data_IF_209421909940
#
_entry.id   IF_209421909940
#
_cell.length_a   1.000
_cell.length_b   1.000
_cell.length_c   1.000
_cell.angle_alpha   90.00
_cell.angle_beta   90.00
_cell.angle_gamma   90.00
#
_symmetry.space_group_name_H-M   'P 1'
#
loop_
_entity.id
_entity.type
_entity.pdbx_description
1 polymer ?
#
# COMPACT_ATOMS: atom_id res chain seq x y z
N UNK A 1 -33.81 -0.52 26.25
CA UNK A 1 -33.93 -1.59 25.84
C UNK A 1 -36.12 -1.57 25.27
N UNK A 2 -35.77 -2.43 24.14
CA UNK A 2 -37.12 -2.54 23.66
C UNK A 2 -37.39 -3.72 24.64
N UNK A 3 -38.54 -3.33 25.04
CA UNK A 3 -39.57 -4.52 25.72
C UNK A 3 -40.65 -5.53 25.17
N UNK A 4 -40.27 -7.02 25.22
CA UNK A 4 -41.25 -8.14 25.22
C UNK A 4 -42.28 -7.42 24.76
N UNK A 5 -43.13 -7.92 23.52
CA UNK A 5 -44.59 -7.56 23.63
C UNK A 5 -45.56 -8.94 23.92
N UNK A 6 -45.81 -8.25 24.50
CA UNK A 6 -47.48 -9.30 24.89
C UNK A 6 -48.52 -9.35 24.46
N UNK A 7 -48.97 -10.68 23.74
CA UNK A 7 -50.28 -10.98 22.69
C UNK A 7 -51.09 -10.85 24.10
N UNK A 8 -52.76 -10.31 23.28
CA UNK A 8 -53.57 -10.10 24.14
C UNK A 8 -54.68 -10.92 24.29
N UNK A 9 -54.20 -11.86 23.51
CA UNK A 9 -54.77 -13.19 23.54
C UNK A 9 -54.61 -14.09 24.11
N UNK A 10 -53.53 -14.46 24.38
CA UNK A 10 -52.38 -15.66 24.70
C UNK A 10 -51.87 -15.40 25.87
N UNK A 11 -51.42 -14.33 26.34
CA UNK A 11 -51.02 -13.75 27.34
C UNK A 11 -49.09 -13.81 27.42
N UNK A 12 -48.58 -14.69 26.14
CA UNK A 12 -47.69 -15.13 25.99
C UNK A 12 -46.81 -13.75 25.24
N UNK A 13 -45.72 -13.78 25.49
CA UNK A 13 -44.48 -12.46 25.78
C UNK A 13 -43.95 -12.90 24.33
N UNK A 14 -43.86 -12.09 23.40
CA UNK A 14 -42.62 -12.61 21.78
C UNK A 14 -41.83 -11.41 21.99
N UNK A 15 -40.77 -11.73 21.19
CA UNK A 15 -39.33 -10.75 20.55
C UNK A 15 -40.14 -10.29 19.15
N UNK A 16 -40.08 -9.10 18.94
CA UNK A 16 -40.36 -8.80 17.84
C UNK A 16 -39.37 -7.41 17.20
N UNK A 17 -38.51 -6.94 15.83
CA UNK A 17 -38.06 -6.04 15.71
C UNK A 17 -38.29 -6.04 13.75
N UNK A 18 -38.18 -4.86 13.60
CA UNK A 18 -38.34 -4.68 12.15
C UNK A 18 -37.73 -4.80 11.54
N UNK A 19 -37.50 -5.29 10.06
CA UNK A 19 -36.10 -5.61 9.16
C UNK A 19 -36.65 -4.54 8.24
N UNK A 20 -35.22 -3.37 8.19
CA UNK A 20 -35.14 -2.84 7.25
C UNK A 20 -35.53 -3.11 5.46
N UNK A 21 -36.60 -2.46 4.51
CA UNK A 21 -36.58 -2.71 3.90
C UNK A 21 -35.34 -3.55 2.48
N UNK A 22 -34.48 -2.89 2.83
CA UNK A 22 -33.18 -3.12 1.52
C UNK A 22 -32.85 -4.43 2.06
N UNK A 23 -33.10 -5.21 3.73
CA UNK A 23 -32.51 -6.55 3.82
C UNK A 23 -33.58 -7.63 4.32
N UNK A 24 -34.30 -7.26 3.31
CA UNK A 24 -35.58 -8.45 3.77
C UNK A 24 -35.43 -9.36 2.80
N UNK A 25 -35.06 -9.15 1.58
CA UNK A 25 -34.53 -10.05 0.56
C UNK A 25 -33.29 -11.29 1.50
N UNK A 26 -32.49 -10.96 2.67
CA UNK A 26 -31.91 -11.58 3.27
C UNK A 26 -32.10 -12.47 4.40
N UNK A 27 -33.80 -12.15 4.70
CA UNK A 27 -34.15 -12.77 5.96
C UNK A 27 -35.36 -13.77 5.80
N UNK A 28 -34.92 -14.80 5.30
CA UNK A 28 -35.48 -15.82 5.22
C UNK A 28 -36.82 -15.58 4.04
N UNK A 29 -36.55 -14.59 3.55
CA UNK A 29 -37.77 -14.24 1.98
C UNK A 29 -38.98 -13.33 2.10
N UNK A 30 -39.42 -13.16 3.04
CA UNK A 30 -40.80 -12.84 3.19
C UNK A 30 -41.28 -11.47 4.43
N UNK A 31 -40.34 -11.72 5.27
CA UNK A 31 -41.04 -11.03 6.38
C UNK A 31 -40.55 -9.75 6.86
N UNK A 32 -41.92 -8.72 7.15
CA UNK A 32 -41.25 -7.66 7.32
C UNK A 32 -40.53 -7.10 8.66
N UNK A 33 -40.73 -8.08 9.55
CA UNK A 33 -40.38 -8.16 10.66
C UNK A 33 -40.07 -9.90 11.45
N UNK A 34 -38.63 -9.94 12.06
CA UNK A 34 -38.03 -10.76 12.86
C UNK A 34 -39.01 -10.80 14.31
N UNK A 35 -39.89 -11.89 14.06
CA UNK A 35 -40.66 -12.74 15.48
C UNK A 35 -40.34 -13.91 15.81
N UNK A 36 -40.07 -13.71 17.06
CA UNK A 36 -39.94 -15.18 18.48
C UNK A 36 -40.90 -15.06 19.31
N UNK A 37 -41.39 -16.47 19.61
CA UNK A 37 -41.86 -16.57 21.02
C UNK A 37 -41.06 -16.70 21.70
N UNK A 38 -41.34 -16.16 23.04
CA UNK A 38 -39.89 -16.12 24.59
C UNK A 38 -41.02 -17.46 25.45
N UNK A 39 -41.97 -17.89 25.03
CA UNK A 39 -42.76 -18.86 25.52
C UNK A 39 -42.87 -18.95 26.67
N UNK A 40 -43.17 -17.51 27.58
CA UNK A 40 -43.63 -17.49 29.09
C UNK A 40 -44.81 -16.25 28.87
N UNK A 41 -45.21 -16.13 30.19
CA UNK A 41 -46.48 -15.26 30.61
C UNK A 41 -45.65 -14.69 31.62
N UNK A 42 -44.42 -14.98 32.25
CA UNK A 42 -44.11 -13.89 33.45
C UNK A 42 -43.11 -12.73 32.40
N UNK A 43 -43.42 -11.60 33.23
CA UNK A 43 -42.61 -10.10 32.51
C UNK A 43 -41.14 -10.32 32.65
N UNK A 44 -40.46 -10.94 33.93
CA UNK A 44 -39.17 -10.85 34.23
C UNK A 44 -38.89 -12.28 33.75
N UNK A 45 -39.41 -13.30 33.15
CA UNK A 45 -38.90 -14.09 32.64
C UNK A 45 -38.66 -13.83 31.03
N UNK A 46 -39.89 -12.93 30.84
CA UNK A 46 -39.73 -12.66 29.16
C UNK A 46 -38.52 -11.89 29.19
N UNK A 47 -38.36 -10.78 29.72
CA UNK A 47 -37.32 -10.14 29.96
C UNK A 47 -36.09 -10.82 29.65
N UNK A 48 -35.75 -11.50 30.81
CA UNK A 48 -34.65 -12.51 30.23
C UNK A 48 -34.29 -13.20 29.07
N UNK A 49 -35.22 -13.65 28.72
CA UNK A 49 -35.49 -14.42 27.64
C UNK A 49 -35.14 -13.37 26.22
N UNK A 50 -35.40 -11.91 26.04
CA UNK A 50 -35.63 -10.94 25.41
C UNK A 50 -34.16 -10.46 24.74
N UNK A 51 -33.47 -10.87 25.77
CA UNK A 51 -31.83 -10.42 25.78
C UNK A 51 -31.21 -11.15 24.44
N UNK A 52 -31.11 -12.65 24.80
CA UNK A 52 -30.87 -13.65 23.74
C UNK A 52 -30.99 -13.27 21.76
N UNK A 53 -32.49 -13.22 22.20
CA UNK A 53 -32.96 -13.22 21.09
C UNK A 53 -32.67 -11.82 20.22
N UNK A 54 -32.61 -10.75 21.20
CA UNK A 54 -31.96 -9.28 20.39
C UNK A 54 -30.40 -9.68 20.26
N UNK A 55 -29.60 -9.98 20.67
CA UNK A 55 -28.36 -10.51 19.97
C UNK A 55 -28.32 -11.66 18.89
N UNK A 56 -29.05 -12.55 18.64
CA UNK A 56 -28.85 -13.18 17.61
C UNK A 56 -29.28 -11.95 16.62
N UNK A 57 -30.87 -11.48 16.68
CA UNK A 57 -31.42 -10.27 15.78
C UNK A 57 -29.76 -9.05 14.85
N UNK A 58 -29.56 -8.64 16.17
CA UNK A 58 -28.34 -7.85 15.38
C UNK A 58 -27.22 -8.62 14.58
N UNK A 59 -27.18 -10.10 15.43
CA UNK A 59 -25.94 -10.83 14.45
C UNK A 59 -26.86 -10.96 13.18
N UNK A 60 -27.86 -11.08 13.06
CA UNK A 60 -28.40 -11.85 11.41
C UNK A 60 -28.46 -10.24 10.80
N UNK A 61 -28.68 -9.17 11.43
CA UNK A 61 -28.69 -8.07 10.72
C UNK A 61 -27.71 -7.42 9.81
N UNK A 62 -26.23 -7.70 11.22
CA UNK A 62 -24.92 -7.66 10.70
C UNK A 62 -24.35 -8.60 9.30
N UNK A 63 -24.98 -9.62 9.72
CA UNK A 63 -24.27 -10.38 8.42
C UNK A 63 -25.45 -9.94 6.93
N UNK A 64 -26.48 -9.93 7.19
CA UNK A 64 -27.45 -9.91 5.81
C UNK A 64 -26.69 -8.32 5.62
N UNK A 65 -26.50 -6.92 6.34
CA UNK A 65 -25.48 -5.95 6.10
C UNK A 65 -24.24 -6.39 4.64
N UNK A 66 -23.58 -7.25 5.53
CA UNK A 66 -21.92 -7.85 5.07
C UNK A 66 -22.62 -8.12 3.62
N UNK A 67 -23.59 -8.86 3.74
CA UNK A 67 -24.03 -9.97 2.41
C UNK A 67 -24.40 -9.03 1.48
N UNK A 68 -25.37 -7.71 1.59
CA UNK A 68 -25.91 -7.09 0.74
C UNK A 68 -24.55 -6.08 0.26
N UNK A 69 -23.68 -5.60 0.76
CA UNK A 69 -22.40 -5.13 0.59
C UNK A 69 -21.41 -6.23 -0.73
N UNK A 70 -21.19 -6.96 -0.02
CA UNK A 70 -20.38 -8.22 -1.43
C UNK A 70 -20.98 -8.30 -2.03
N UNK A 71 -22.35 -8.63 -2.31
CA UNK A 71 -23.45 -8.56 -3.65
C UNK A 71 -23.12 -7.31 -4.40
N UNK A 72 -23.15 -5.97 -3.64
CA UNK A 72 -23.43 -4.75 -4.30
C UNK A 72 -21.90 -4.61 -4.84
N UNK A 73 -20.91 -4.84 -4.04
CA UNK A 73 -19.69 -4.94 -4.69
C UNK A 73 -19.39 -5.66 -5.99
N UNK A 74 -20.05 -6.72 -5.78
CA UNK A 74 -19.73 -7.89 -6.92
C UNK A 74 -20.18 -6.99 -8.41
N UNK A 75 -21.74 -6.73 -8.14
CA UNK A 75 -22.04 -6.07 -9.31
C UNK A 75 -21.50 -4.71 -9.81
N UNK A 76 -21.17 -3.64 -9.03
CA UNK A 76 -20.40 -2.91 -9.29
C UNK A 76 -19.16 -3.00 -9.85
N UNK A 77 -18.31 -3.87 -9.77
CA UNK A 77 -17.20 -4.64 -9.85
C UNK A 77 -17.69 -5.52 -11.29
N UNK A 78 -18.84 -5.99 -11.68
CA UNK A 78 -19.54 -5.98 -13.18
C UNK A 78 -19.55 -5.24 -14.32
N UNK A 79 -20.37 -4.32 -13.68
CA UNK A 79 -20.58 -2.99 -14.36
C UNK A 79 -19.50 -2.34 -14.69
N UNK A 80 -18.87 -2.13 -13.96
CA UNK A 80 -16.92 -1.69 -13.92
C UNK A 80 -16.25 -1.97 -15.28
N UNK A 81 -16.47 -3.36 -15.17
CA UNK A 81 -15.54 -4.21 -16.28
C UNK A 81 -16.03 -4.08 -17.61
N UNK A 82 -17.54 -3.75 -17.41
CA UNK A 82 -18.56 -3.80 -18.62
C UNK A 82 -18.05 -2.15 -19.25
N UNK A 83 -17.98 -1.24 -18.43
CA UNK A 83 -17.96 0.25 -18.47
C UNK A 83 -16.17 0.22 -19.34
N UNK A 84 -15.46 -0.73 -18.49
CA UNK A 84 -14.29 -0.29 -19.05
C UNK A 84 -13.47 -0.87 -19.88
N UNK A 85 -14.19 -2.14 -21.14
CA UNK A 85 -13.76 -3.56 -22.00
C UNK A 85 -12.72 -2.54 -23.18
N UNK A 86 -12.83 -1.55 -23.48
CA UNK A 86 -12.02 -1.09 -24.39
C UNK A 86 -11.33 -0.09 -23.57
N UNK A 87 -10.66 0.23 -22.85
CA UNK A 87 -10.12 1.02 -21.86
C UNK A 87 -8.69 0.72 -21.74
N UNK A 88 -7.75 0.84 -22.43
CA UNK A 88 -6.31 0.47 -21.62
C UNK A 88 -5.82 1.08 -20.40
N UNK A 89 -4.47 0.25 -19.85
CA UNK A 89 -3.87 0.40 -18.68
C UNK A 89 -3.71 2.01 -18.75
N UNK A 90 -3.01 2.29 -20.12
CA UNK A 90 -2.76 3.69 -20.11
C UNK A 90 -3.62 4.94 -20.54
N UNK A 91 -4.62 4.75 -20.56
CA UNK A 91 -5.91 5.56 -20.35
C UNK A 91 -6.59 5.50 -18.91
N UNK A 92 -6.43 4.54 -18.28
CA UNK A 92 -6.36 4.26 -16.98
C UNK A 92 -5.68 5.16 -15.92
N UNK A 93 -4.49 5.40 -16.58
CA UNK A 93 -3.55 6.00 -15.69
C UNK A 93 -4.02 7.28 -15.93
N UNK A 94 -4.06 7.95 -17.52
CA UNK A 94 -4.41 9.33 -17.72
C UNK A 94 -5.71 9.79 -16.82
N UNK A 95 -6.58 9.29 -16.55
CA UNK A 95 -7.60 9.73 -15.48
C UNK A 95 -6.85 9.73 -14.02
N UNK A 96 -6.21 8.94 -13.46
CA UNK A 96 -5.92 8.96 -12.16
C UNK A 96 -4.90 10.73 -11.98
N UNK A 97 -3.64 10.40 -13.40
CA UNK A 97 -3.35 11.80 -13.43
C UNK A 97 -3.78 12.90 -13.35
N UNK A 98 -5.06 12.86 -14.32
CA UNK A 98 -5.57 14.16 -14.23
C UNK A 98 -6.34 14.60 -12.95
N UNK A 99 -7.31 13.65 -12.30
CA UNK A 99 -7.65 13.59 -11.27
C UNK A 99 -6.61 14.31 -9.83
N UNK A 100 -5.48 13.53 -10.03
CA UNK A 100 -3.93 13.85 -9.26
C UNK A 100 -3.81 15.51 -9.56
N UNK A 101 -3.87 15.92 -10.99
CA UNK A 101 -3.59 17.53 -11.14
C UNK A 101 -4.63 18.19 -10.62
N UNK A 102 -6.06 17.77 -11.03
CA UNK A 102 -7.00 18.76 -9.80
C UNK A 102 -7.04 18.85 -8.91
N UNK A 103 -6.81 17.71 -8.08
CA UNK A 103 -6.37 17.86 -6.44
C UNK A 103 -5.55 18.99 -6.38
N UNK A 104 -4.21 18.58 -6.84
CA UNK A 104 -2.60 19.52 -6.61
C UNK A 104 -3.50 21.01 -6.60
N UNK A 105 -4.00 21.53 -8.14
CA UNK A 105 -4.59 22.89 -8.10
C UNK A 105 -5.52 23.27 -7.43
N UNK A 106 -6.63 22.21 -6.61
CA UNK A 106 -7.55 22.91 -5.63
C UNK A 106 -7.13 23.58 -4.30
N UNK A 107 -5.71 22.33 -4.31
CA UNK A 107 -4.94 22.60 -2.99
C UNK A 107 -4.14 23.90 -3.12
N UNK A 108 -3.31 24.40 -4.69
CA UNK A 108 -2.70 25.27 -4.88
C UNK A 108 -3.26 26.66 -4.67
N UNK A 109 -4.43 26.74 -4.99
CA UNK A 109 -5.87 27.76 -4.79
C UNK A 109 -5.97 27.68 -3.21
N UNK A 110 -6.35 26.88 -2.34
CA UNK A 110 -6.66 26.83 -1.17
C UNK A 110 -5.46 27.98 -0.19
N UNK A 111 -4.24 27.58 -0.33
CA UNK A 111 -2.83 28.32 -0.02
C UNK A 111 -2.49 29.44 -0.79
N UNK A 112 -3.44 30.04 -1.79
CA UNK A 112 -3.43 31.45 -2.27
C UNK A 112 -2.20 31.78 -2.80
N UNK A 113 -1.86 30.79 -3.45
CA UNK A 113 -0.57 30.00 -4.47
C UNK A 113 -1.16 30.73 -6.24
N UNK A 114 -2.74 29.89 -6.41
CA UNK A 114 -2.89 30.52 -7.77
C UNK A 114 -4.45 31.17 -7.47
N UNK A 115 -4.91 32.18 -8.28
CA UNK A 115 -6.37 32.97 -8.37
C UNK A 115 -7.38 31.85 -9.22
N UNK A 116 -6.90 30.94 -9.46
CA UNK A 116 -7.69 30.01 -10.50
C UNK A 116 -8.05 28.60 -9.64
N UNK A 117 -9.92 28.75 -9.30
CA UNK A 117 -9.79 27.28 -8.75
C UNK A 117 -10.22 25.86 -9.70
N UNK A 118 -9.20 24.88 -9.85
CA UNK A 118 -9.66 23.85 -10.64
C UNK A 118 -10.46 22.93 -9.85
N UNK A 119 -10.05 22.58 -8.60
CA UNK A 119 -11.43 21.99 -7.92
C UNK A 119 -12.24 22.67 -7.12
N UNK A 120 -12.69 23.34 -7.59
CA UNK A 120 -14.06 24.07 -6.55
C UNK A 120 -15.57 23.27 -6.75
N UNK A 121 -15.44 22.22 -7.46
CA UNK A 121 -16.64 21.49 -7.21
C UNK A 121 -16.89 20.28 -6.58
N UNK A 122 -15.64 20.14 -6.49
CA UNK A 122 -15.34 19.26 -5.57
C UNK A 122 -14.44 19.32 -4.13
N UNK A 123 -14.98 18.48 -3.39
CA UNK A 123 -14.27 18.35 -1.97
C UNK A 123 -13.30 17.24 -1.93
N UNK A 124 -11.71 18.23 -2.03
CA UNK A 124 -10.85 16.85 -1.63
C UNK A 124 -10.24 16.85 -0.06
N UNK A 125 -11.15 17.38 0.87
CA UNK A 125 -11.11 17.24 2.20
C UNK A 125 -9.64 18.61 2.62
N UNK A 126 -9.30 18.07 3.97
CA UNK A 126 -8.55 19.89 4.59
C UNK A 126 -7.16 19.41 3.91
N UNK A 127 -6.62 20.84 2.84
CA UNK A 127 -5.50 20.93 2.51
C UNK A 127 -4.91 20.52 3.59
N UNK A 128 -3.27 19.92 3.08
CA UNK A 128 -2.23 19.55 4.04
C UNK A 128 -1.09 21.08 4.16
N UNK A 129 -0.16 21.28 5.06
CA UNK A 129 -0.12 22.95 5.20
C UNK A 129 0.86 23.51 4.06
N UNK A 130 1.49 24.77 3.73
CA UNK A 130 2.09 24.99 2.65
C UNK A 130 3.85 24.07 2.79
N UNK A 131 3.99 23.92 3.71
CA UNK A 131 5.68 23.16 3.94
C UNK A 131 5.21 22.04 3.23
N UNK A 132 4.31 21.44 3.64
CA UNK A 132 3.89 19.83 2.85
C UNK A 132 3.51 19.88 1.26
N UNK A 133 3.50 20.89 0.76
CA UNK A 133 3.60 21.07 -0.65
C UNK A 133 5.14 21.35 -1.20
N UNK A 134 5.80 22.35 -0.63
CA UNK A 134 6.91 21.94 -0.65
C UNK A 134 7.53 20.92 -1.35
N UNK A 135 7.79 20.10 -0.64
CA UNK A 135 7.84 18.12 0.22
C UNK A 135 7.15 17.49 -1.07
N UNK A 136 5.86 18.24 -1.60
CA UNK A 136 5.10 17.10 -2.20
C UNK A 136 6.08 17.81 -3.44
N UNK A 137 5.88 18.79 -3.69
CA UNK A 137 6.34 19.04 -5.10
C UNK A 137 7.86 18.46 -5.85
N UNK A 138 8.34 18.60 -4.77
CA UNK A 138 9.78 17.78 -5.54
C UNK A 138 10.14 16.66 -5.16
N UNK A 139 9.20 16.02 -4.30
CA UNK A 139 8.70 14.90 -4.51
C UNK A 139 8.52 14.24 -5.57
N UNK A 140 7.47 14.55 -6.38
CA UNK A 140 6.17 14.33 -7.43
C UNK A 140 7.45 14.68 -8.66
N UNK A 141 8.15 15.80 -8.58
CA UNK A 141 9.33 15.98 -9.48
C UNK A 141 10.14 14.60 -9.89
N UNK A 142 10.55 14.12 -8.44
CA UNK A 142 11.40 13.46 -8.40
C UNK A 142 11.12 12.01 -9.07
N UNK A 143 9.94 11.86 -8.75
CA UNK A 143 9.12 10.55 -8.94
C UNK A 143 8.60 10.23 -10.62
N UNK A 144 8.41 11.16 -10.69
CA UNK A 144 7.92 11.25 -11.91
C UNK A 144 9.33 11.39 -13.53
N UNK A 145 10.13 11.93 -12.82
CA UNK A 145 11.22 11.98 -13.68
C UNK A 145 11.58 10.34 -13.83
N UNK A 146 11.65 9.21 -13.58
CA UNK A 146 11.54 7.82 -13.38
C UNK A 146 10.56 7.02 -14.21
N UNK A 147 10.40 7.10 -15.27
CA UNK A 147 9.07 6.30 -16.05
C UNK A 147 8.10 5.02 -15.37
N UNK A 148 8.87 4.31 -14.75
CA UNK A 148 8.54 2.84 -13.60
C UNK A 148 7.80 3.92 -12.31
N UNK A 149 7.96 5.32 -12.03
CA UNK A 149 7.83 5.43 -10.52
C UNK A 149 6.72 6.53 -11.06
N UNK A 150 6.25 7.24 -12.09
CA UNK A 150 5.68 8.40 -12.72
C UNK A 150 4.20 8.50 -12.34
N UNK A 151 3.52 7.02 -12.22
CA UNK A 151 2.39 6.90 -11.29
C UNK A 151 2.10 6.90 -9.88
N UNK A 152 3.07 7.15 -9.41
CA UNK A 152 2.98 6.84 -7.63
C UNK A 152 2.28 8.12 -7.17
N UNK A 153 2.93 9.27 -7.40
CA UNK A 153 2.01 10.52 -7.11
C UNK A 153 0.82 10.15 -7.13
N UNK A 154 -0.04 9.50 -8.07
CA UNK A 154 -1.12 9.61 -8.90
C UNK A 154 -1.65 8.39 -7.80
N UNK A 155 -1.39 7.89 -7.29
CA UNK A 155 -1.30 6.26 -6.18
C UNK A 155 -1.87 7.43 -5.17
N UNK A 156 -0.30 7.52 -4.77
CA UNK A 156 -1.06 8.74 -3.65
C UNK A 156 -2.37 9.23 -3.03
N UNK A 157 -2.54 10.17 -4.40
CA UNK A 157 -3.65 10.98 -4.37
C UNK A 157 -4.88 9.99 -4.23
N UNK A 158 -5.13 8.90 -5.13
CA UNK A 158 -6.12 8.05 -5.28
C UNK A 158 -6.63 7.37 -4.49
N UNK A 159 -5.02 6.86 -3.06
CA UNK A 159 -5.45 6.50 -1.96
C UNK A 159 -5.97 7.30 -0.34
N UNK A 160 -5.75 8.76 -0.86
CA UNK A 160 -6.43 10.21 -0.14
C UNK A 160 -7.74 10.08 -0.92
N UNK A 161 -8.28 10.30 -1.75
CA UNK A 161 -9.51 10.00 -2.19
C UNK A 161 -10.50 9.37 -1.70
N UNK A 162 -9.58 8.07 -1.45
CA UNK A 162 -10.46 6.91 -1.53
C UNK A 162 -10.51 6.63 -0.20
N UNK A 163 -10.28 7.48 0.95
CA UNK A 163 -10.25 7.78 2.35
C UNK A 163 -11.26 9.04 2.86
N UNK A 164 -11.88 9.90 1.85
CA UNK A 164 -12.28 10.95 1.99
C UNK A 164 -14.01 10.32 2.54
N UNK A 165 -15.05 11.10 3.19
CA UNK A 165 -16.03 10.88 3.84
C UNK A 165 -17.19 11.17 2.62
N UNK A 166 -16.88 11.42 1.09
CA UNK A 166 -17.57 11.60 0.26
C UNK A 166 -16.87 11.42 -1.05
N UNK A 167 -17.42 10.69 -1.66
CA UNK A 167 -16.63 10.45 -3.20
C UNK A 167 -17.15 11.75 -4.63
N UNK A 168 -17.44 12.53 -3.93
CA UNK A 168 -17.58 14.14 -4.87
C UNK A 168 -16.77 14.33 -6.38
N UNK A 169 -15.30 13.69 -5.81
CA UNK A 169 -14.14 13.93 -6.90
C UNK A 169 -14.36 12.90 -7.87
N UNK A 170 -14.87 11.78 -7.73
CA UNK A 170 -15.41 10.76 -8.85
C UNK A 170 -16.91 10.50 -9.08
N UNK A 171 -17.97 11.31 -8.42
CA UNK A 171 -19.05 11.14 -8.94
C UNK A 171 -19.58 11.18 -10.30
N UNK A 172 -18.78 11.78 -11.20
CA UNK A 172 -18.93 11.65 -12.74
C UNK A 172 -18.83 10.46 -13.41
N UNK A 173 -17.82 9.51 -12.19
CA UNK A 173 -17.61 8.13 -13.11
C UNK A 173 -18.59 7.55 -12.78
N UNK A 174 -18.96 7.61 -11.46
CA UNK A 174 -20.04 6.77 -10.56
C UNK A 174 -21.77 6.50 -11.28
N UNK A 175 -22.03 8.14 -11.96
CA UNK A 175 -22.97 7.93 -12.44
C UNK A 175 -23.18 7.94 -13.94
N UNK A 176 -21.74 7.98 -14.72
CA UNK A 176 -21.56 6.84 -15.78
C UNK A 176 -21.29 5.69 -16.24
N UNK A 177 -20.91 5.26 -14.84
CA UNK A 177 -20.88 3.35 -15.00
C UNK A 177 -22.44 3.15 -14.54
N UNK A 178 -23.01 3.66 -13.76
CA UNK A 178 -24.29 3.64 -13.45
C UNK A 178 -25.22 3.81 -14.83
N UNK A 179 -25.10 4.56 -15.20
CA UNK A 179 -25.83 4.63 -16.77
C UNK A 179 -25.73 3.66 -17.71
N UNK A 180 -24.21 3.68 -18.05
CA UNK A 180 -24.37 2.50 -18.66
C UNK A 180 -24.86 0.77 -18.64
N UNK A 181 -24.93 1.06 -17.49
CA UNK A 181 -25.52 -0.19 -17.06
C UNK A 181 -27.28 -0.41 -16.60
N UNK A 182 -27.73 0.77 -17.21
CA UNK A 182 -28.69 1.11 -17.07
C UNK A 182 -29.85 1.88 -15.76
N UNK A 183 -28.75 1.99 -15.20
CA UNK A 183 -29.78 2.58 -13.99
C UNK A 183 -29.43 3.90 -13.45
N UNK A 184 -30.92 4.46 -13.57
CA UNK A 184 -31.56 5.69 -13.35
C UNK A 184 -31.43 6.13 -12.11
N UNK A 185 -31.33 7.60 -11.79
CA UNK A 185 -30.76 8.21 -10.54
C UNK A 185 -32.26 8.28 -10.26
N UNK A 186 -32.39 8.65 -8.49
CA UNK A 186 -30.62 8.39 -7.54
C UNK A 186 -30.78 7.13 -7.67
N UNK A 187 -29.32 6.76 -7.77
CA UNK A 187 -28.59 5.88 -6.91
C UNK A 187 -28.64 5.17 -5.70
N UNK A 188 -28.95 3.67 -5.39
CA UNK A 188 -28.72 3.50 -4.33
C UNK A 188 -27.42 3.95 -3.53
N UNK A 189 -27.44 4.31 -2.51
CA UNK A 189 -25.92 4.73 -1.65
C UNK A 189 -25.54 3.72 -1.81
N UNK A 190 -25.39 2.34 -1.16
CA UNK A 190 -24.63 0.90 -1.31
C UNK A 190 -24.00 0.61 -2.66
N UNK A 191 -24.76 1.04 -3.50
CA UNK A 191 -24.56 0.71 -4.73
C UNK A 191 -23.63 2.20 -5.23
N UNK A 192 -23.66 3.20 -5.08
CA UNK A 192 -22.98 4.41 -5.18
C UNK A 192 -21.96 4.34 -4.77
N UNK A 193 -21.73 4.05 -3.65
CA UNK A 193 -20.29 4.05 -2.55
C UNK A 193 -19.73 2.59 -3.34
N UNK A 194 -20.28 1.34 -4.05
CA UNK A 194 -19.48 0.44 -4.43
C UNK A 194 -19.43 0.28 -5.32
N UNK A 195 -19.53 1.44 -6.55
CA UNK A 195 -19.23 1.47 -7.71
C UNK A 195 -17.77 2.62 -7.70
N UNK A 196 -17.95 3.58 -6.91
CA UNK A 196 -17.06 4.27 -6.73
C UNK A 196 -16.19 4.07 -6.17
N UNK A 197 -16.07 3.24 -4.95
CA UNK A 197 -15.08 2.36 -4.47
C UNK A 197 -14.32 1.25 -5.51
N UNK A 198 -14.88 0.39 -6.27
CA UNK A 198 -14.20 -0.42 -7.16
C UNK A 198 -14.03 0.22 -8.70
N UNK A 199 -14.59 1.75 -9.06
CA UNK A 199 -13.13 2.43 -10.00
C UNK A 199 -11.69 2.99 -9.11
N UNK A 200 -12.21 3.45 -7.66
CA UNK A 200 -10.73 3.75 -7.08
C UNK A 200 -9.79 2.55 -7.30
N UNK A 201 -10.44 1.45 -6.70
CA UNK A 201 -9.46 0.40 -6.66
C UNK A 201 -8.98 -0.15 -8.28
N UNK A 202 -9.47 0.05 -9.07
CA UNK A 202 -9.10 -0.36 -10.81
C UNK A 202 -8.55 0.87 -10.99
N UNK A 203 -8.42 2.16 -10.81
CA UNK A 203 -6.94 3.22 -10.88
C UNK A 203 -6.49 2.71 -10.33
N UNK A 204 -6.03 2.52 -8.73
CA UNK A 204 -4.86 2.10 -8.08
C UNK A 204 -4.09 0.93 -8.58
N UNK A 205 -5.15 0.02 -9.10
CA UNK A 205 -4.13 -1.39 -9.66
C UNK A 205 -3.32 -0.66 -11.23
N UNK A 206 -3.71 0.05 -11.88
CA UNK A 206 -3.08 1.25 -13.13
C UNK A 206 -1.85 1.60 -12.80
N UNK A 207 -1.72 2.26 -11.84
CA UNK A 207 -0.98 3.23 -10.63
C UNK A 207 0.11 2.49 -10.25
N UNK A 208 -0.37 1.18 -9.60
CA UNK A 208 0.30 0.13 -9.13
C UNK A 208 1.42 -0.09 -9.57
N UNK A 209 2.71 -0.48 -8.49
CA UNK A 209 4.48 -0.77 -9.22
C UNK A 209 3.99 -2.32 -9.84
N UNK A 210 4.31 -2.41 -11.15
CA UNK A 210 4.52 -3.81 -11.22
C UNK A 210 5.83 -3.71 -11.40
N UNK A 211 6.83 -4.30 -10.40
CA UNK A 211 7.81 -4.69 -10.67
C UNK A 211 8.14 -6.37 -10.96
N UNK A 212 8.43 -6.09 -12.48
CA UNK A 212 8.93 -7.04 -13.68
C UNK A 212 9.75 -8.21 -12.74
N UNK A 213 9.63 -9.47 -12.70
CA UNK A 213 10.38 -9.82 -11.72
C UNK A 213 11.78 -10.28 -12.53
N UNK A 214 11.65 -9.98 -13.74
CA UNK A 214 12.70 -10.24 -14.30
C UNK A 214 13.85 -9.11 -14.74
N UNK A 215 13.02 -7.88 -14.31
CA UNK A 215 13.87 -6.58 -14.35
C UNK A 215 13.81 -6.13 -12.76
N UNK A 216 14.05 -7.39 -11.86
CA UNK A 216 14.44 -7.42 -10.64
C UNK A 216 15.99 -6.67 -10.52
N UNK A 217 16.91 -7.32 -11.52
CA UNK A 217 18.26 -6.56 -11.71
C UNK A 217 18.15 -5.20 -12.14
N UNK A 218 17.57 -4.18 -11.26
CA UNK A 218 18.25 -3.06 -11.81
C UNK A 218 19.44 -3.05 -11.68
N UNK A 219 20.66 -3.97 -12.47
CA UNK A 219 21.66 -3.24 -13.19
C UNK A 219 21.03 -1.79 -13.76
N UNK A 220 22.09 -1.03 -13.12
CA UNK A 220 22.00 0.29 -13.33
C UNK A 220 22.08 0.22 -15.41
N UNK A 221 21.49 0.90 -15.96
CA UNK A 221 21.46 1.15 -17.46
C UNK A 221 22.79 1.46 -17.60
N UNK A 222 23.53 1.11 -18.90
CA UNK A 222 24.74 1.18 -19.35
C UNK A 222 24.68 2.38 -20.05
N UNK A 223 24.94 3.20 -19.79
CA UNK A 223 25.25 4.86 -21.34
C UNK A 223 25.46 3.73 -22.48
N UNK A 224 24.19 3.81 -23.50
CA UNK A 224 24.44 3.14 -24.54
C UNK A 224 24.97 4.53 -25.45
N UNK A 225 26.29 4.52 -25.32
CA UNK A 225 27.13 4.91 -26.58
C UNK A 225 26.56 4.77 -28.17
N UNK A 226 25.67 5.42 -28.72
CA UNK A 226 25.36 5.09 -30.10
C UNK A 226 25.88 3.90 -30.74
N UNK A 227 25.86 2.95 -31.57
CA UNK A 227 26.23 2.62 -32.56
C UNK A 227 26.83 1.11 -32.69
N UNK A 228 26.83 0.04 -31.65
CA UNK A 228 26.58 -1.56 -32.02
C UNK A 228 25.16 -1.62 -32.14
N UNK A 229 24.66 -2.57 -32.97
CA UNK A 229 23.71 -3.77 -33.16
C UNK A 229 23.62 -5.10 -32.83
N UNK A 230 23.57 -5.46 -31.95
CA UNK A 230 23.91 -6.86 -31.91
C UNK A 230 22.04 -7.65 -31.51
N UNK A 231 22.23 -8.49 -32.40
CA UNK A 231 20.91 -9.31 -32.90
C UNK A 231 21.11 -10.47 -31.68
N UNK A 232 19.83 -10.93 -30.69
CA UNK A 232 20.00 -12.22 -29.65
C UNK A 232 19.03 -13.33 -30.48
N UNK A 233 19.62 -14.42 -30.88
CA UNK A 233 18.69 -15.61 -31.23
C UNK A 233 19.20 -16.29 -30.28
N UNK A 234 18.29 -16.62 -29.44
CA UNK A 234 17.73 -18.47 -28.54
C UNK A 234 18.46 -19.10 -28.04
N UNK A 235 18.04 -20.09 -27.36
CA UNK A 235 17.35 -20.22 -26.47
C UNK A 235 18.20 -20.80 -25.06
N UNK A 236 17.30 -20.65 -23.50
CA UNK A 236 17.60 -21.32 -22.04
C UNK A 236 17.71 -23.00 -21.79
N UNK A 237 18.66 -23.68 -21.10
CA UNK A 237 18.17 -23.86 -20.59
C UNK A 237 19.43 -24.02 -19.12
N UNK A 238 19.27 -24.17 -17.68
CA UNK A 238 18.64 -25.14 -17.01
C UNK A 238 18.96 -25.30 -15.61
N UNK A 239 18.01 -24.82 -14.60
CA UNK A 239 18.64 -25.09 -12.82
C UNK A 239 18.94 -25.68 -12.21
N UNK A 240 20.32 -25.77 -11.90
CA UNK A 240 20.96 -26.38 -11.20
C UNK A 240 21.24 -25.74 -9.58
N UNK A 241 20.88 -26.52 -8.64
CA UNK A 241 20.82 -26.76 -7.30
C UNK A 241 22.56 -26.25 -7.00
N UNK A 242 23.11 -25.23 -7.62
CA UNK A 242 24.16 -24.54 -6.97
C UNK A 242 24.26 -23.95 -5.98
N UNK A 243 25.16 -23.60 -4.45
CA UNK A 243 25.01 -23.20 -3.50
C UNK A 243 25.18 -21.75 -3.83
N UNK A 244 23.92 -20.71 -3.23
CA UNK A 244 24.71 -19.63 -3.77
C UNK A 244 25.73 -19.08 -3.43
N UNK A 245 26.90 -18.14 -4.73
CA UNK A 245 28.54 -17.56 -4.06
C UNK A 245 28.29 -16.85 -2.90
N UNK A 246 29.47 -16.57 -1.78
CA UNK A 246 29.27 -15.39 -0.94
C UNK A 246 29.30 -14.19 -1.37
N UNK A 247 29.05 -13.36 -0.74
CA UNK A 247 29.18 -11.99 -0.61
C UNK A 247 30.83 -11.15 -0.89
N UNK A 248 31.30 -12.25 -0.36
CA UNK A 248 32.92 -11.85 -0.71
C UNK A 248 33.22 -12.40 -2.17
N UNK A 249 32.95 -13.46 -2.59
CA UNK A 249 33.31 -13.73 -3.46
C UNK A 249 32.82 -13.25 -4.84
N UNK A 250 31.25 -12.85 -4.51
CA UNK A 250 30.72 -12.10 -5.90
C UNK A 250 31.11 -10.68 -6.02
N UNK A 251 31.70 -10.26 -5.34
CA UNK A 251 32.76 -9.08 -5.10
C UNK A 251 33.79 -9.41 -5.42
N UNK A 252 34.59 -9.96 -5.07
CA UNK A 252 36.19 -10.37 -6.10
C UNK A 252 35.98 -10.39 -7.43
N UNK A 253 34.60 -11.83 -8.03
CA UNK A 253 34.20 -11.99 -9.30
C UNK A 253 33.67 -10.71 -10.11
N UNK A 254 33.25 -9.87 -9.45
CA UNK A 254 32.70 -8.33 -9.88
C UNK A 254 33.64 -7.54 -10.14
N UNK A 255 34.81 -7.55 -9.46
CA UNK A 255 35.76 -6.42 -9.14
C UNK A 255 36.65 -7.11 -10.37
N UNK A 256 37.10 -8.43 -10.87
CA UNK A 256 37.64 -8.63 -12.47
C UNK A 256 36.77 -8.17 -13.35
N UNK A 257 35.52 -8.45 -12.97
CA UNK A 257 34.75 -8.42 -14.27
C UNK A 257 34.35 -6.71 -14.71
N UNK A 258 34.22 -5.97 -13.81
CA UNK A 258 34.30 -4.51 -14.61
C UNK A 258 35.35 -3.73 -13.30
N UNK A 259 36.83 -3.38 -14.49
CA UNK A 259 37.50 -2.70 -13.55
C UNK A 259 36.88 -1.18 -13.51
N UNK A 260 36.99 -0.60 -12.14
CA UNK A 260 36.92 0.51 -11.48
C UNK A 260 38.02 0.85 -10.72
N UNK A 261 38.23 2.38 -10.47
CA UNK A 261 39.02 3.07 -9.90
C UNK A 261 39.66 2.59 -8.91
N UNK A 262 40.79 2.03 -9.21
CA UNK A 262 41.39 0.69 -7.77
C UNK A 262 41.27 1.21 -6.12
N UNK A 263 41.42 2.92 -5.71
CA UNK A 263 40.26 3.05 -4.12
C UNK A 263 39.56 2.85 -4.54
N UNK A 264 38.27 2.86 -5.12
CA UNK A 264 37.12 2.80 -4.86
C UNK A 264 36.82 1.10 -4.95
N UNK A 265 37.28 0.27 -5.52
CA UNK A 265 37.30 -1.03 -4.91
C UNK A 265 38.24 -1.57 -3.65
N UNK A 266 39.25 -0.87 -3.33
CA UNK A 266 39.50 -0.67 -2.00
C UNK A 266 39.04 -0.34 -1.20
N UNK A 267 38.24 0.55 -0.89
CA UNK A 267 37.57 0.95 -0.11
C UNK A 267 35.79 0.22 -0.14
N UNK A 268 35.19 -0.49 -0.93
CA UNK A 268 34.75 -1.18 -0.97
C UNK A 268 34.55 -2.80 -0.67
N UNK A 269 35.81 -3.07 -0.60
CA UNK A 269 36.23 -4.23 -0.60
C UNK A 269 36.75 -3.99 1.20
N UNK A 270 36.96 -3.14 1.92
CA UNK A 270 37.05 -3.09 3.38
C UNK A 270 35.83 -2.79 3.87
N UNK A 271 34.66 -2.44 3.03
CA UNK A 271 33.27 -2.57 3.45
C UNK A 271 32.49 -3.87 3.60
N UNK A 272 33.10 -4.48 2.90
CA UNK A 272 32.61 -6.16 2.22
C UNK A 272 33.37 -6.72 3.10
N UNK A 273 34.78 -6.65 3.27
CA UNK A 273 35.31 -7.33 4.23
C UNK A 273 34.84 -7.21 5.94
N UNK A 274 34.22 -5.98 6.09
CA UNK A 274 33.68 -5.87 7.07
C UNK A 274 32.51 -6.40 7.76
N UNK A 275 31.39 -6.61 7.10
CA UNK A 275 29.99 -7.32 6.54
C UNK A 275 30.17 -8.24 6.68
N UNK A 276 31.18 -9.60 5.91
CA UNK A 276 31.63 -10.46 5.99
C UNK A 276 32.01 -10.95 7.40
N UNK A 277 32.82 -10.40 8.05
CA UNK A 277 33.07 -10.55 9.25
C UNK A 277 32.25 -10.43 10.64
N UNK A 278 31.38 -9.52 10.35
CA UNK A 278 30.07 -9.49 11.38
C UNK A 278 28.83 -10.69 10.95
N UNK A 279 29.22 -11.19 9.85
CA UNK A 279 27.75 -12.00 9.34
C UNK A 279 28.24 -13.68 8.84
N UNK A 280 29.43 -13.92 9.35
CA UNK A 280 30.32 -14.95 8.64
C UNK A 280 29.94 -15.37 7.15
N UNK A 281 30.40 -14.29 6.36
CA UNK A 281 30.11 -14.06 4.81
C UNK A 281 29.34 -15.30 4.33
N UNK A 282 28.57 -14.18 4.89
CA UNK A 282 26.80 -14.93 3.70
C UNK A 282 26.84 -15.20 2.41
N UNK A 283 25.93 -16.61 2.03
CA UNK A 283 25.45 -16.32 0.58
C UNK A 283 24.96 -15.06 0.20
N UNK A 284 24.89 -14.79 -1.34
CA UNK A 284 24.12 -13.46 -1.12
C UNK A 284 22.65 -13.61 -1.39
N UNK A 285 21.84 -14.57 -1.46
CA UNK A 285 20.40 -14.97 -1.11
C UNK A 285 19.86 -14.60 -0.12
N UNK A 286 21.22 -15.34 1.21
CA UNK A 286 20.62 -15.42 2.12
C UNK A 286 20.79 -13.66 3.42
N UNK A 287 21.15 -12.51 2.46
CA UNK A 287 21.15 -11.54 3.14
C UNK A 287 19.91 -10.93 3.22
N UNK A 288 19.45 -10.68 4.69
CA UNK A 288 18.52 -10.17 4.86
C UNK A 288 18.08 -8.56 5.42
N UNK A 289 17.81 -7.93 5.24
CA UNK A 289 17.38 -6.42 5.26
C UNK A 289 17.45 -6.37 7.22
N UNK A 290 17.68 -6.97 7.94
CA UNK A 290 18.12 -7.63 9.20
C UNK A 290 19.38 -7.02 9.88
N UNK A 291 20.45 -7.98 9.06
CA UNK A 291 21.81 -7.80 8.79
C UNK A 291 22.21 -6.55 8.17
N UNK A 292 22.29 -5.81 6.98
CA UNK A 292 21.98 -4.83 6.85
C UNK A 292 21.73 -3.14 7.95
N UNK A 293 20.88 -3.61 8.49
CA UNK A 293 20.45 -2.59 9.48
C UNK A 293 21.54 -2.91 10.80
N UNK A 294 22.07 -4.61 11.01
CA UNK A 294 22.84 -4.44 12.41
C UNK A 294 24.50 -3.93 11.69
N UNK A 295 24.65 -4.35 10.80
CA UNK A 295 25.65 -3.31 9.90
C UNK A 295 25.98 -2.02 9.81
N UNK A 296 24.94 -1.58 9.67
CA UNK A 296 24.51 -0.46 9.79
C UNK A 296 24.82 0.19 11.34
N UNK A 297 24.54 -0.05 12.36
CA UNK A 297 24.57 0.21 13.47
C UNK A 297 25.76 0.05 14.22
N UNK A 298 26.27 -0.78 13.34
CA UNK A 298 27.80 -1.30 13.80
C UNK A 298 28.83 -0.59 13.21
N UNK A 299 28.89 -0.19 12.08
CA UNK A 299 29.34 1.04 11.42
C UNK A 299 29.49 2.16 12.29
N UNK A 300 27.67 2.71 12.61
CA UNK A 300 27.90 4.37 12.98
C UNK A 300 28.57 4.28 14.48
N UNK A 301 29.12 2.82 15.19
CA UNK A 301 29.84 2.53 16.17
C UNK A 301 31.22 2.50 16.04
N UNK A 302 31.62 2.58 14.72
CA UNK A 302 33.40 2.22 14.91
C UNK A 302 34.12 3.77 14.84
N UNK A 303 35.53 3.42 15.52
CA UNK A 303 35.82 4.79 15.52
C UNK A 303 36.25 5.30 13.92
N UNK A 304 36.52 6.69 13.84
CA UNK A 304 36.82 7.35 12.57
C UNK A 304 38.41 6.94 12.49
N UNK A 305 38.83 6.95 13.19
CA UNK A 305 40.41 6.76 13.32
C UNK A 305 40.63 5.55 14.73
N UNK A 306 41.31 4.42 14.02
CA UNK A 306 41.60 3.57 15.09
C UNK A 306 43.37 3.42 14.74
N UNK A 307 43.94 3.05 16.35
CA UNK A 307 45.26 2.99 15.92
C UNK A 307 45.09 1.68 15.71
N UNK A 308 46.33 0.87 15.78
CA UNK A 308 45.97 -0.40 15.38
C UNK A 308 45.50 -1.82 16.34
N UNK A 309 46.20 -1.24 17.59
CA UNK A 309 45.22 -1.90 18.99
C UNK A 309 43.69 -2.03 18.97
N UNK A 310 42.99 -1.11 18.35
CA UNK A 310 41.90 -1.34 18.07
C UNK A 310 41.30 -2.18 17.03
N UNK A 311 41.84 -1.69 15.55
CA UNK A 311 41.73 -2.28 14.31
C UNK A 311 41.50 -4.01 14.65
N UNK A 312 42.98 -4.25 15.49
CA UNK A 312 42.92 -5.90 15.59
C UNK A 312 41.91 -6.09 16.38
N UNK A 313 40.88 -6.03 17.09
CA UNK A 313 39.92 -6.58 17.75
C UNK A 313 38.82 -7.03 16.91
N UNK A 314 37.64 -8.16 17.31
CA UNK A 314 35.89 -7.99 16.65
C UNK A 314 35.47 -6.78 16.48
N UNK A 315 34.98 -6.65 15.45
CA UNK A 315 34.58 -5.28 15.26
C UNK A 315 33.11 -4.33 15.83
N UNK A 316 32.45 -5.70 17.32
CA UNK A 316 31.93 -4.93 17.96
C UNK A 316 32.42 -5.10 19.23
N UNK A 317 33.86 -5.47 19.32
CA UNK A 317 35.10 -5.03 20.68
C UNK A 317 35.46 -3.67 20.33
N UNK A 318 35.37 -3.51 18.91
CA UNK A 318 36.04 -1.76 18.34
C UNK A 318 34.92 -1.26 19.03
N UNK A 319 33.77 -0.93 19.05
CA UNK A 319 32.57 -0.35 18.77
C UNK A 319 32.77 0.14 20.45
N UNK A 320 32.56 -1.26 21.15
CA UNK A 320 32.52 -1.08 22.80
C UNK A 320 33.52 -0.46 23.19
N UNK A 321 34.79 -0.54 23.02
CA UNK A 321 36.16 0.25 23.40
C UNK A 321 36.35 2.33 22.99
N UNK A 322 35.62 2.15 21.62
CA UNK A 322 35.25 3.40 21.01
C UNK A 322 34.40 4.28 21.80
N UNK A 323 33.29 3.56 22.59
CA UNK A 323 32.26 4.06 23.49
C UNK A 323 33.10 4.64 24.46
N UNK A 324 34.01 3.45 25.54
CA UNK A 324 34.40 3.51 26.47
C UNK A 324 35.49 4.58 26.66
N UNK A 325 36.18 4.70 25.45
CA UNK A 325 37.17 5.37 25.14
C UNK A 325 37.05 7.40 24.57
N UNK A 326 35.67 7.19 24.52
CA UNK A 326 35.11 8.53 23.94
C UNK A 326 35.50 8.84 22.42
N UNK A 327 35.80 8.24 21.69
CA UNK A 327 36.72 8.02 20.19
C UNK A 327 35.71 8.71 19.17
N UNK A 328 35.67 9.65 18.32
CA UNK A 328 35.13 10.18 17.09
C UNK A 328 34.74 9.03 16.43
N UNK A 329 33.31 8.80 16.19
CA UNK A 329 32.72 7.75 15.32
C UNK A 329 32.80 8.10 13.81
N UNK A 330 32.62 7.01 13.03
CA UNK A 330 32.30 7.40 11.29
C UNK A 330 30.79 8.77 11.18
N UNK A 331 31.33 9.03 10.52
CA UNK A 331 30.22 9.88 10.16
C UNK A 331 29.04 9.27 9.20
N UNK A 332 27.91 10.16 8.92
CA UNK A 332 26.57 9.21 8.64
C UNK A 332 27.03 9.43 6.69
N UNK A 333 27.59 10.28 6.20
CA UNK A 333 27.94 10.13 5.03
C UNK A 333 29.02 8.73 4.38
N UNK A 334 29.86 8.19 5.54
CA UNK A 334 31.32 7.44 5.63
C UNK A 334 30.03 6.13 6.19
N UNK A 335 29.26 6.20 6.60
CA UNK A 335 28.35 5.09 7.28
C UNK A 335 27.47 4.70 5.72
N UNK A 336 27.15 5.44 5.15
CA UNK A 336 26.21 5.40 4.05
C UNK A 336 26.92 4.90 2.75
N UNK A 337 28.29 5.61 2.36
CA UNK A 337 28.81 4.98 1.59
C UNK A 337 29.78 3.66 1.98
N UNK A 338 29.41 2.78 3.12
CA UNK A 338 29.80 1.40 3.43
C UNK A 338 29.23 0.70 3.03
N UNK A 339 28.04 1.15 2.86
CA UNK A 339 26.32 0.20 3.15
C UNK A 339 26.07 0.11 1.46
N UNK A 340 26.35 1.45 0.80
CA UNK A 340 26.31 1.32 -1.12
C UNK A 340 27.31 0.02 -1.35
N UNK A 341 28.21 -0.79 -1.03
CA UNK A 341 29.07 -1.69 -1.30
C UNK A 341 28.47 -2.49 -0.79
N UNK A 342 27.08 -2.67 0.19
CA UNK A 342 26.98 -4.35 0.52
C UNK A 342 25.20 -4.45 -0.37
N UNK A 343 24.98 -3.07 -0.43
CA UNK A 343 23.25 -3.51 -0.80
C UNK A 343 22.98 -2.60 -2.19
#
# INVERSE_FOLDING_TARGET
MASPFKDPRTGIFYFRRVIPVALRPLFDGVSSGYKRTLDTRDPDEARQRNHPHAVIFEQKLAAARRALTTKQLHSARAMLEAYLVDTSEQQLQGIAQKLALLELGAFTYAHGLTDHDPGGRYDFGTPSTPDDLRDHGDRKAMLEAIPDFRPLPWLETLQRVAALPSLDPIDWAIVMIAFDNGIVQPIEPTLYEAIGRAFLDRLCAACALKIDPARTRILPSPILIPGIEISATTPPPEISNERAPTITQVFEDGAVFQPREPKVVDEWRTAIGRFARLHDDPPVDTITASMVRAYRRTCAGLPARAGKEITALPLLDQVELAKARRLTTLSPATVNKALSAVA
#
